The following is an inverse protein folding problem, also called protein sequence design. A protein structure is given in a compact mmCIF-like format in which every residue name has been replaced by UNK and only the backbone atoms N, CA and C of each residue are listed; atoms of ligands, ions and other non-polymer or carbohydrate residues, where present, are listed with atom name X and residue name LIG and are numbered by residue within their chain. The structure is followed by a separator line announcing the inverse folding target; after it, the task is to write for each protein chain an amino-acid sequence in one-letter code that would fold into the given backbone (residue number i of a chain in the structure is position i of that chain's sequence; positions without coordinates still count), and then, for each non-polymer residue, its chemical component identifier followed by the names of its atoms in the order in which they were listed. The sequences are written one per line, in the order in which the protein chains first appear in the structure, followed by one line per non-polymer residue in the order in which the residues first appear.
data_IF_277727585139
#
_entry.id   IF_277727585139
#
_cell.length_a   1.000
_cell.length_b   1.000
_cell.length_c   1.000
_cell.angle_alpha   90.00
_cell.angle_beta   90.00
_cell.angle_gamma   90.00
#
_symmetry.space_group_name_H-M   'P 1'
#
loop_
_entity.id
_entity.type
_entity.pdbx_description
1 polymer ?
#
# COMPACT_ATOMS: atom_id res chain seq x y z
N UNK A 1 -15.10 21.33 -13.35
CA UNK A 1 -16.09 20.17 -13.75
C UNK A 1 -15.56 19.44 -15.23
N UNK A 2 -14.75 19.06 -15.07
CA UNK A 2 -13.61 18.33 -16.34
C UNK A 2 -13.16 16.94 -16.49
N UNK A 3 -12.72 17.11 -15.45
CA UNK A 3 -12.22 15.61 -14.65
C UNK A 3 -13.49 14.53 -14.68
N UNK A 4 -14.48 14.68 -13.98
CA UNK A 4 -15.43 13.70 -14.23
C UNK A 4 -15.56 12.41 -15.60
N UNK A 5 -15.20 13.14 -16.88
CA UNK A 5 -15.81 12.78 -18.29
C UNK A 5 -14.77 11.87 -18.68
N UNK A 6 -13.72 11.58 -17.90
CA UNK A 6 -12.20 10.25 -18.44
C UNK A 6 -12.87 9.55 -18.00
N UNK A 7 -13.81 9.23 -17.32
CA UNK A 7 -14.03 7.46 -16.63
C UNK A 7 -15.17 6.50 -17.44
N UNK A 8 -15.81 7.39 -18.40
CA UNK A 8 -17.46 6.89 -19.25
C UNK A 8 -16.73 5.82 -20.49
N UNK A 9 -15.93 5.27 -20.54
CA UNK A 9 -15.97 4.23 -21.45
C UNK A 9 -14.97 2.86 -20.28
N UNK A 10 -15.68 2.37 -20.64
CA UNK A 10 -15.34 0.69 -19.75
C UNK A 10 -13.82 0.30 -20.35
N UNK A 11 -13.77 1.18 -21.48
CA UNK A 11 -12.25 0.99 -22.14
C UNK A 11 -10.95 1.13 -21.01
N UNK A 12 -11.60 2.00 -20.15
CA UNK A 12 -10.14 2.68 -19.58
C UNK A 12 -9.61 1.44 -18.12
N UNK A 13 -10.56 0.93 -18.15
CA UNK A 13 -9.59 -0.21 -16.60
C UNK A 13 -9.42 -1.31 -17.35
N UNK A 14 -8.87 -1.17 -18.44
CA UNK A 14 -7.95 -2.23 -18.60
C UNK A 14 -7.01 -3.11 -18.25
N UNK A 15 -6.99 -4.06 -17.02
CA UNK A 15 -6.21 -4.76 -16.27
C UNK A 15 -5.56 -5.74 -16.75
N UNK A 16 -5.78 -6.18 -18.08
CA UNK A 16 -5.08 -7.79 -18.37
C UNK A 16 -4.57 -6.97 -20.02
N UNK A 17 -3.43 -7.79 -20.24
CA UNK A 17 -2.63 -7.33 -21.48
C UNK A 17 -3.20 -7.88 -22.40
N UNK A 18 -3.92 -8.78 -22.97
CA UNK A 18 -4.43 -9.08 -24.02
C UNK A 18 -6.21 -8.34 -24.31
N UNK A 19 -6.56 -7.27 -23.07
CA UNK A 19 -7.39 -6.70 -22.99
C UNK A 19 -6.90 -5.05 -23.74
N UNK A 20 -5.60 -4.91 -23.63
CA UNK A 20 -4.95 -3.62 -24.13
C UNK A 20 -4.22 -3.73 -25.58
N UNK A 21 -4.40 -4.56 -26.56
CA UNK A 21 -3.54 -4.92 -27.45
C UNK A 21 -2.36 -4.73 -27.92
N UNK A 22 -1.84 -4.41 -26.47
CA UNK A 22 -0.30 -4.04 -26.63
C UNK A 22 0.66 -5.57 -25.97
N UNK A 23 1.77 -5.44 -26.61
CA UNK A 23 2.94 -6.30 -26.71
C UNK A 23 3.27 -6.23 -25.21
N UNK A 24 4.20 -7.18 -24.37
CA UNK A 24 5.04 -7.17 -23.35
C UNK A 24 6.35 -6.32 -23.15
N UNK A 25 6.42 -6.33 -24.51
CA UNK A 25 7.54 -5.28 -24.94
C UNK A 25 7.10 -4.01 -24.94
N UNK A 26 6.28 -3.36 -25.60
CA UNK A 26 5.18 -2.00 -25.39
C UNK A 26 4.74 -1.05 -24.00
N UNK A 27 4.41 -2.46 -23.13
CA UNK A 27 4.65 -2.30 -21.56
C UNK A 27 5.89 -1.62 -20.80
N UNK A 28 6.95 -2.63 -21.53
CA UNK A 28 8.17 -2.88 -20.84
C UNK A 28 8.37 -0.61 -21.17
N UNK A 29 8.14 -0.87 -22.62
CA UNK A 29 8.47 0.35 -23.19
C UNK A 29 8.41 1.68 -22.45
N UNK A 30 7.13 1.51 -22.44
CA UNK A 30 6.29 2.35 -21.53
C UNK A 30 6.76 2.88 -20.17
N UNK A 31 6.55 2.04 -19.44
CA UNK A 31 7.57 2.00 -18.37
C UNK A 31 8.80 2.78 -18.16
N UNK A 32 9.77 2.11 -19.22
CA UNK A 32 11.18 2.70 -19.23
C UNK A 32 11.08 4.22 -19.63
N UNK A 33 10.58 4.70 -20.64
CA UNK A 33 9.92 5.83 -20.93
C UNK A 33 8.86 6.91 -20.12
N UNK A 34 8.31 6.50 -19.07
CA UNK A 34 7.54 7.08 -18.34
C UNK A 34 7.38 7.43 -16.72
N UNK A 35 8.27 6.28 -16.22
CA UNK A 35 8.77 5.99 -14.67
C UNK A 35 10.29 6.47 -14.59
N UNK A 36 10.94 6.81 -13.61
CA UNK A 36 12.16 7.10 -13.04
C UNK A 36 12.66 6.02 -12.98
N UNK A 37 13.82 5.25 -13.31
CA UNK A 37 14.41 4.49 -12.89
C UNK A 37 15.39 4.46 -11.53
N UNK A 38 14.55 4.00 -10.65
CA UNK A 38 15.01 4.22 -8.97
C UNK A 38 15.34 2.53 -8.53
N UNK A 39 15.23 1.52 -9.55
CA UNK A 39 15.46 0.43 -8.88
C UNK A 39 15.74 -0.43 -10.38
N UNK A 40 16.04 -1.65 -10.84
CA UNK A 40 15.92 -2.60 -11.39
C UNK A 40 15.21 -3.42 -11.14
N UNK A 41 14.18 -3.66 -12.16
CA UNK A 41 13.05 -4.57 -12.31
C UNK A 41 13.10 -6.55 -13.41
N UNK A 42 12.57 -6.78 -12.74
CA UNK A 42 12.45 -8.43 -12.99
C UNK A 42 12.15 -8.45 -14.38
N UNK A 43 12.87 -9.38 -15.45
CA UNK A 43 12.53 -9.48 -16.74
C UNK A 43 10.99 -10.23 -16.89
N UNK A 44 10.26 -9.95 -16.38
CA UNK A 44 8.63 -10.79 -16.62
C UNK A 44 7.79 -9.64 -16.25
N UNK A 45 6.44 -9.31 -16.98
CA UNK A 45 4.90 -8.85 -16.61
C UNK A 45 4.46 -9.57 -15.34
N UNK A 46 3.96 -9.41 -14.53
CA UNK A 46 3.64 -9.74 -13.53
C UNK A 46 1.72 -9.54 -13.97
N UNK A 47 1.30 -10.51 -14.15
CA UNK A 47 -0.49 -10.15 -14.92
C UNK A 47 -1.51 -10.52 -13.53
N UNK A 48 -1.10 -11.53 -12.76
CA UNK A 48 -1.71 -12.49 -11.66
C UNK A 48 -1.00 -12.74 -10.89
N UNK A 49 -1.66 -13.08 -9.42
CA UNK A 49 -1.12 -13.81 -8.56
C UNK A 49 -2.02 -14.56 -7.42
N UNK A 50 -1.73 -15.63 -6.68
CA UNK A 50 -2.58 -15.93 -5.90
C UNK A 50 -1.45 -17.12 -4.89
N UNK A 51 -2.09 -17.16 -3.30
CA UNK A 51 -1.30 -17.70 -2.41
C UNK A 51 0.41 -16.76 -2.60
N UNK A 52 1.41 -17.71 -2.58
CA UNK A 52 2.90 -17.48 -2.60
C UNK A 52 3.06 -17.08 -4.29
N UNK A 53 2.49 -17.10 -5.01
CA UNK A 53 2.50 -17.00 -6.44
C UNK A 53 2.26 -15.64 -6.93
N UNK A 54 3.28 -15.30 -8.35
CA UNK A 54 3.04 -14.37 -9.07
C UNK A 54 3.05 -14.79 -10.24
N UNK A 55 2.18 -14.93 -11.23
CA UNK A 55 1.87 -15.48 -12.21
C UNK A 55 2.08 -14.49 -14.03
N UNK A 56 3.32 -14.17 -14.88
CA UNK A 56 2.93 -13.74 -16.36
C UNK A 56 1.93 -14.01 -16.92
N UNK A 57 1.94 -13.00 -17.91
CA UNK A 57 0.56 -12.84 -18.88
C UNK A 57 0.90 -14.87 -19.65
N UNK A 58 2.00 -15.40 -19.74
CA UNK A 58 1.43 -17.00 -20.53
C UNK A 58 1.35 -17.85 -19.00
N UNK A 59 0.79 -17.22 -17.46
CA UNK A 59 0.63 -18.39 -16.51
C UNK A 59 1.67 -18.80 -16.20
N UNK A 60 3.34 -18.45 -16.55
CA UNK A 60 4.30 -18.74 -15.93
C UNK A 60 4.46 -18.95 -14.29
N UNK A 61 4.57 -20.01 -13.31
CA UNK A 61 4.14 -18.96 -11.91
C UNK A 61 5.79 -19.03 -11.42
N UNK A 62 5.94 -17.87 -10.74
CA UNK A 62 6.83 -17.16 -9.71
C UNK A 62 6.88 -17.21 -8.34
N UNK A 63 7.42 -17.84 -7.57
CA UNK A 63 7.39 -17.94 -6.23
C UNK A 63 7.78 -16.71 -5.38
N UNK A 64 6.78 -16.27 -4.53
CA UNK A 64 6.90 -14.73 -4.56
C UNK A 64 7.52 -14.98 -2.91
N UNK A 65 9.13 -14.74 -2.81
CA UNK A 65 9.41 -14.90 -1.24
C UNK A 65 9.42 -13.18 -1.27
N UNK A 66 9.08 -12.06 -1.94
CA UNK A 66 9.31 -10.73 -1.44
C UNK A 66 7.94 -10.36 -1.05
N UNK A 67 6.73 -11.32 -1.28
CA UNK A 67 5.67 -10.81 -0.15
C UNK A 67 4.90 -9.18 -0.92
N UNK A 68 5.14 -8.11 -1.90
CA UNK A 68 5.40 -7.09 -1.66
C UNK A 68 5.84 -6.25 -0.57
N UNK A 69 7.12 -6.74 -0.35
CA UNK A 69 7.70 -6.52 1.28
C UNK A 69 6.85 -6.73 2.39
N UNK A 70 6.58 -7.79 2.58
CA UNK A 70 6.00 -8.14 3.39
C UNK A 70 4.47 -7.51 3.69
N UNK A 71 3.90 -7.18 2.56
CA UNK A 71 2.69 -6.54 2.34
C UNK A 71 1.54 -7.83 1.87
N UNK A 72 1.65 -8.64 1.86
CA UNK A 72 1.03 -10.06 0.81
C UNK A 72 1.18 -10.77 1.97
N UNK A 73 1.89 -10.66 3.19
CA UNK A 73 2.16 -11.78 3.84
C UNK A 73 0.97 -12.78 4.40
N UNK A 74 -0.42 -12.76 4.41
CA UNK A 74 -1.93 -13.42 4.07
C UNK A 74 -1.76 -14.27 2.91
N UNK A 75 -0.71 -14.54 1.73
CA UNK A 75 -0.71 -14.67 0.69
C UNK A 75 -1.80 -13.82 -0.27
N UNK A 76 -1.01 -13.82 -1.48
CA UNK A 76 -1.55 -12.61 -2.60
C UNK A 76 -3.30 -13.15 -2.88
N UNK A 77 -4.23 -12.40 -3.20
CA UNK A 77 -5.29 -12.18 -3.52
C UNK A 77 -5.96 -13.19 -1.87
N UNK A 78 -5.77 -13.54 -1.24
CA UNK A 78 -6.56 -13.55 -0.35
C UNK A 78 -8.14 -13.51 0.01
N UNK A 79 -8.79 -14.42 -0.12
CA UNK A 79 -10.16 -14.65 -0.34
C UNK A 79 -11.18 -13.72 0.41
N UNK A 80 -10.48 -13.74 2.41
CA UNK A 80 -11.68 -13.14 3.13
C UNK A 80 -10.79 -11.38 3.05
N UNK A 81 -9.99 -11.48 2.78
CA UNK A 81 -8.92 -9.69 2.46
C UNK A 81 -9.88 -9.56 1.16
N UNK A 82 -9.82 -9.89 0.51
CA UNK A 82 -10.06 -9.30 -0.78
C UNK A 82 -12.16 -9.07 -0.93
N UNK A 83 -12.29 -9.99 -0.17
CA UNK A 83 -13.76 -9.91 0.32
C UNK A 83 -14.16 -8.62 0.74
N UNK A 84 -13.71 -8.50 2.49
CA UNK A 84 -13.59 -7.51 3.29
C UNK A 84 -13.20 -6.13 2.41
N UNK A 85 -12.51 -5.93 1.31
CA UNK A 85 -11.80 -4.60 0.69
C UNK A 85 -13.37 -4.39 -0.30
N UNK A 86 -13.83 -5.26 -0.93
CA UNK A 86 -14.49 -4.80 -2.04
C UNK A 86 -16.18 -4.54 -1.07
N UNK A 87 -15.98 -4.89 -0.18
CA UNK A 87 -17.77 -5.08 0.51
C UNK A 87 -17.50 -3.73 1.30
N UNK A 88 -16.11 -3.21 1.81
CA UNK A 88 -16.22 -1.73 1.88
C UNK A 88 -16.00 -0.78 0.88
N UNK A 89 -15.62 -0.97 0.07
CA UNK A 89 -15.45 0.10 -0.82
C UNK A 89 -17.16 0.23 -1.38
N UNK A 90 -17.74 -0.64 -1.54
CA UNK A 90 -19.00 -0.22 -1.83
C UNK A 90 -19.75 0.43 -0.94
N UNK A 91 -19.45 0.76 0.13
CA UNK A 91 -19.68 1.66 1.46
C UNK A 91 -19.57 2.92 1.48
N UNK A 92 -17.77 2.46 2.01
CA UNK A 92 -17.20 4.09 2.01
C UNK A 92 -15.61 3.44 1.35
N UNK A 93 -15.52 3.96 0.74
CA UNK A 93 -13.79 4.07 -0.25
C UNK A 93 -13.02 4.86 0.71
N UNK A 94 -13.51 6.35 1.20
CA UNK A 94 -12.48 7.00 1.70
C UNK A 94 -13.25 8.73 2.22
N UNK A 95 -12.99 8.85 3.26
CA UNK A 95 -13.09 9.89 4.45
C UNK A 95 -12.43 10.72 4.69
N UNK A 96 -11.55 11.76 4.90
CA UNK A 96 -10.82 12.50 5.83
C UNK A 96 -11.18 12.09 7.81
N UNK A 97 -10.22 12.77 8.44
CA UNK A 97 -9.98 12.01 9.41
C UNK A 97 -10.95 12.74 10.49
N UNK A 98 -11.68 13.39 9.99
CA UNK A 98 -12.50 14.00 11.15
C UNK A 98 -13.89 13.14 12.14
N UNK A 99 -14.55 12.39 10.77
CA UNK A 99 -15.53 11.67 11.19
C UNK A 99 -14.93 10.09 11.81
N UNK A 100 -15.53 9.47 12.81
CA UNK A 100 -15.43 8.16 13.31
C UNK A 100 -15.77 6.91 12.11
N UNK A 101 -14.60 6.16 11.85
CA UNK A 101 -15.23 5.15 10.97
C UNK A 101 -15.00 4.07 11.62
N UNK A 102 -16.11 2.54 11.53
CA UNK A 102 -15.86 1.57 12.01
C UNK A 102 -14.64 0.67 11.83
N UNK A 103 -14.13 0.40 10.65
CA UNK A 103 -12.89 -0.25 10.41
C UNK A 103 -11.91 0.28 11.23
N UNK A 104 -11.72 1.45 11.39
CA UNK A 104 -10.07 2.28 11.58
C UNK A 104 -10.33 2.09 13.62
N UNK A 105 -11.50 2.31 13.90
CA UNK A 105 -11.79 1.84 15.78
C UNK A 105 -11.64 0.89 15.89
N UNK A 106 -12.15 -0.04 15.47
CA UNK A 106 -12.06 -1.71 15.44
C UNK A 106 -10.49 -2.33 15.45
N UNK A 107 -9.59 -1.78 14.07
CA UNK A 107 -8.46 -1.92 13.79
C UNK A 107 -7.20 -1.18 15.31
N UNK A 108 -8.11 -0.27 15.10
CA UNK A 108 -7.36 0.49 16.42
C UNK A 108 -7.10 -0.27 17.81
N UNK A 109 -8.51 -0.78 18.47
CA UNK A 109 -8.51 -1.74 19.44
C UNK A 109 -8.15 -3.08 19.57
N UNK A 110 -8.16 -3.51 18.18
CA UNK A 110 -7.37 -4.79 17.98
C UNK A 110 -5.76 -4.78 17.96
N UNK A 111 -4.89 -3.96 17.27
CA UNK A 111 -3.61 -3.81 17.30
C UNK A 111 -3.36 -3.33 18.73
N UNK A 112 -4.22 -2.61 19.33
CA UNK A 112 -3.64 -2.12 20.67
C UNK A 112 -3.49 -3.07 21.76
N UNK A 113 -4.20 -3.72 21.66
CA UNK A 113 -4.65 -5.24 22.87
C UNK A 113 -3.88 -6.22 22.55
N UNK A 114 -3.37 -6.49 20.88
CA UNK A 114 -2.05 -7.27 20.53
C UNK A 114 -0.88 -7.12 21.15
N UNK A 115 -0.55 -5.11 20.80
CA UNK A 115 0.88 -5.54 20.95
C UNK A 115 0.74 -4.39 22.33
N UNK A 116 0.05 -4.74 23.21
CA UNK A 116 0.28 -3.83 24.47
C UNK A 116 0.25 -2.54 24.66
N UNK A 117 0.15 -2.03 23.60
CA UNK A 117 0.12 0.03 22.76
C UNK A 117 -1.33 0.26 23.94
N UNK A 118 -1.22 1.58 24.34
CA UNK A 118 -2.53 2.67 24.97
C UNK A 118 -3.34 3.06 23.48
N UNK A 119 -2.39 3.68 22.44
CA UNK A 119 -2.75 4.20 21.20
C UNK A 119 -1.97 4.32 19.82
N UNK A 120 -2.88 4.34 18.76
CA UNK A 120 -1.94 3.99 17.31
C UNK A 120 -2.52 5.31 16.90
N UNK A 121 -1.52 6.56 15.79
CA UNK A 121 -1.44 6.65 14.82
C UNK A 121 -1.20 6.47 13.69
N UNK A 122 -2.33 6.38 13.08
CA UNK A 122 -2.23 5.89 11.34
C UNK A 122 -1.90 6.75 10.29
N UNK A 123 -1.10 6.07 9.54
CA UNK A 123 0.06 6.63 8.58
C UNK A 123 0.00 6.09 7.14
N UNK A 124 0.48 6.74 5.73
CA UNK A 124 0.11 5.73 4.62
C UNK A 124 1.15 5.11 4.47
N UNK A 125 2.05 5.15 4.80
CA UNK A 125 3.75 4.44 4.94
C UNK A 125 4.42 4.54 6.05
N UNK A 126 5.59 3.35 5.50
CA UNK A 126 6.58 3.61 6.83
C UNK A 126 7.41 4.69 7.14
N UNK A 127 7.82 5.47 6.16
CA UNK A 127 8.48 6.55 6.43
C UNK A 127 7.36 7.36 6.92
N UNK A 128 6.62 7.82 6.58
CA UNK A 128 5.70 9.30 7.38
C UNK A 128 5.59 8.10 8.42
N UNK A 129 4.93 7.13 8.77
CA UNK A 129 5.16 6.46 10.41
C UNK A 129 6.34 6.92 11.09
N UNK A 130 7.49 6.66 10.44
CA UNK A 130 8.61 7.56 11.15
C UNK A 130 9.05 8.54 11.42
N UNK A 131 8.40 9.40 10.26
CA UNK A 131 8.21 10.95 10.55
C UNK A 131 7.63 11.31 11.47
N UNK A 132 6.41 10.57 11.65
CA UNK A 132 5.57 11.57 12.64
C UNK A 132 5.90 10.53 14.40
N UNK A 133 6.84 9.42 14.30
CA UNK A 133 7.29 9.24 15.33
C UNK A 133 8.24 9.83 16.16
N UNK A 134 9.40 10.23 14.90
CA UNK A 134 10.50 11.33 15.11
C UNK A 134 9.83 12.46 16.19
N UNK A 135 8.83 13.46 15.04
CA UNK A 135 7.92 14.49 15.55
C UNK A 135 7.51 14.72 17.23
N UNK A 136 7.03 13.22 17.27
CA UNK A 136 6.24 13.16 18.43
C UNK A 136 7.50 12.96 19.48
N UNK A 137 8.34 12.15 19.61
CA UNK A 137 9.14 12.02 20.30
C UNK A 137 9.97 13.39 20.90
N UNK A 138 10.57 14.18 19.54
CA UNK A 138 10.99 15.41 20.00
C UNK A 138 10.25 16.31 20.83
N UNK A 139 8.82 16.14 20.18
CA UNK A 139 7.92 17.13 21.21
C UNK A 139 7.58 16.74 22.43
N UNK A 140 7.49 16.16 22.78
CA UNK A 140 7.23 15.29 24.16
C UNK A 140 8.74 14.96 24.69
N UNK A 141 10.23 15.03 24.35
CA UNK A 141 11.32 15.60 24.80
C UNK A 141 11.46 16.29 25.42
N UNK A 142 11.38 17.54 24.56
CA UNK A 142 11.01 19.29 24.95
C UNK A 142 10.33 19.59 25.86
N UNK A 143 8.78 19.01 25.93
CA UNK A 143 7.65 19.47 26.62
C UNK A 143 8.25 19.01 28.12
N UNK A 144 8.05 17.44 28.14
CA UNK A 144 8.64 16.80 29.38
C UNK A 144 10.01 17.39 29.91
N UNK A 145 10.88 17.36 29.59
CA UNK A 145 12.40 17.58 29.78
C UNK A 145 13.18 19.21 29.40
N UNK A 146 12.59 19.79 28.89
CA UNK A 146 12.91 20.86 28.73
C UNK A 146 13.70 21.01 27.10
N UNK A 147 13.92 22.38 26.51
CA UNK A 147 14.50 22.28 25.55
C UNK A 147 15.42 21.69 24.33
N UNK A 148 16.39 21.39 25.31
CA UNK A 148 17.81 20.68 24.60
C UNK A 148 17.33 19.24 24.45
N UNK A 149 16.32 18.98 24.92
CA UNK A 149 15.32 17.27 24.60
C UNK A 149 15.59 16.60 23.44
N UNK A 150 15.62 16.69 22.31
CA UNK A 150 15.45 16.86 20.92
C UNK A 150 16.15 15.89 20.25
N UNK A 151 17.16 15.32 20.63
CA UNK A 151 18.18 14.44 19.75
C UNK A 151 17.61 13.30 20.26
N UNK A 152 17.73 12.81 18.60
CA UNK A 152 17.17 11.11 18.31
C UNK A 152 18.63 10.44 18.22
N UNK A 153 18.54 9.15 18.83
CA UNK A 153 19.66 8.55 18.73
C UNK A 153 19.31 7.32 17.61
N UNK A 154 20.23 7.02 16.80
CA UNK A 154 19.81 5.78 15.95
C UNK A 154 21.16 4.70 15.92
N UNK A 155 20.87 3.93 15.37
CA UNK A 155 21.69 2.70 15.17
C UNK A 155 22.85 2.96 13.61
N UNK A 156 23.77 2.76 13.48
CA UNK A 156 24.25 2.87 12.09
C UNK A 156 24.31 1.74 11.40
#
# INVERSE_FOLDING_TARGET
MKIMRVLDNKEDFIMKLKDTGLSVQDIKDKVNKYMIETYERFDFLAETAEGMYIYDENGTPYLDFYAGIAVNNAGNRNPKVVAAVKDQVDDIMHTFNYPYTIPQALLAEKVCKTLGMDKIFYQNSGTEANEAMIKMARKYGIEKYGPNKYHIVTAK
#
